data_IF_183892714303
#
_entry.id   IF_183892714303
#
_cell.length_a   1.000
_cell.length_b   1.000
_cell.length_c   1.000
_cell.angle_alpha   90.00
_cell.angle_beta   90.00
_cell.angle_gamma   90.00
#
_symmetry.space_group_name_H-M   'P 1'
#
loop_
_entity.id
_entity.type
_entity.pdbx_description
1 polymer ?
#
# COMPACT_ATOMS: atom_id res chain seq x y z
N UNK A 1 9.09 -56.57 44.64
CA UNK A 1 10.07 -57.41 44.12
C UNK A 1 8.48 -57.77 42.71
N UNK A 2 8.47 -57.02 41.62
CA UNK A 2 8.75 -56.85 40.24
C UNK A 2 8.16 -57.34 39.39
N UNK A 3 7.55 -56.77 38.13
CA UNK A 3 7.77 -56.12 37.62
C UNK A 3 6.82 -55.70 36.34
N UNK A 4 6.38 -54.89 36.06
CA UNK A 4 6.39 -54.06 35.17
C UNK A 4 5.52 -54.61 33.94
N UNK A 5 4.53 -54.59 33.36
CA UNK A 5 4.31 -53.43 31.88
C UNK A 5 4.95 -53.53 30.78
N UNK A 6 3.40 -53.80 29.55
CA UNK A 6 3.94 -53.17 28.11
C UNK A 6 2.49 -53.84 27.53
N UNK A 7 2.21 -52.47 27.97
CA UNK A 7 0.64 -52.14 27.21
C UNK A 7 0.47 -51.35 25.10
N UNK A 8 0.12 -51.72 24.91
CA UNK A 8 0.71 -51.45 23.37
C UNK A 8 0.02 -49.82 22.89
N UNK A 9 1.00 -48.80 22.53
CA UNK A 9 0.87 -47.33 22.47
C UNK A 9 1.65 -47.04 21.27
N UNK A 10 1.22 -47.99 19.97
CA UNK A 10 1.62 -47.01 18.81
C UNK A 10 0.70 -45.87 18.70
N UNK A 11 1.10 -44.85 19.32
CA UNK A 11 0.89 -43.45 19.01
C UNK A 11 1.78 -42.85 17.85
N UNK A 12 1.64 -42.62 16.57
CA UNK A 12 2.05 -41.82 15.86
C UNK A 12 2.81 -40.60 15.72
N UNK A 13 3.72 -40.91 15.56
CA UNK A 13 5.35 -40.19 15.84
C UNK A 13 5.40 -39.29 14.39
N UNK A 14 4.32 -38.42 14.25
CA UNK A 14 4.09 -37.91 12.72
C UNK A 14 5.03 -36.60 13.25
N UNK A 15 5.87 -36.95 12.68
CA UNK A 15 7.12 -35.90 12.06
C UNK A 15 7.53 -34.73 12.34
N UNK A 16 8.09 -34.45 13.30
CA UNK A 16 9.03 -33.54 13.45
C UNK A 16 10.21 -32.74 12.94
N UNK A 17 9.94 -33.24 11.80
CA UNK A 17 11.49 -33.12 11.03
C UNK A 17 12.85 -31.48 11.27
N UNK A 18 13.32 -32.19 12.15
CA UNK A 18 14.20 -31.11 12.52
C UNK A 18 14.65 -29.74 11.49
N UNK A 19 14.00 -29.04 11.00
CA UNK A 19 14.35 -28.29 9.65
C UNK A 19 12.92 -27.22 8.72
N UNK A 20 12.01 -27.27 9.77
CA UNK A 20 10.70 -26.90 9.28
C UNK A 20 10.74 -25.71 9.82
N UNK A 21 10.55 -24.39 9.47
CA UNK A 21 10.32 -23.14 10.16
C UNK A 21 8.90 -22.89 10.61
N UNK A 22 8.07 -23.89 10.26
CA UNK A 22 6.70 -23.25 10.51
C UNK A 22 5.76 -24.93 11.19
N UNK A 23 5.21 -24.73 11.60
CA UNK A 23 4.11 -25.88 12.10
C UNK A 23 2.63 -25.78 10.87
N UNK A 24 2.50 -26.45 10.15
CA UNK A 24 0.85 -26.69 9.81
C UNK A 24 -0.05 -26.86 10.65
N UNK A 25 -1.43 -26.43 10.53
CA UNK A 25 -2.44 -26.39 11.31
C UNK A 25 -3.06 -27.29 10.86
N UNK A 26 -3.70 -28.34 11.73
CA UNK A 26 -4.60 -29.67 11.26
C UNK A 26 -5.77 -29.61 11.56
N UNK A 27 -6.89 -29.75 11.03
CA UNK A 27 -6.93 -30.15 9.79
C UNK A 27 -6.71 -28.34 8.47
N UNK A 28 -5.68 -29.29 7.47
CA UNK A 28 -5.58 -27.81 6.73
C UNK A 28 -6.25 -27.08 5.99
N UNK A 29 -6.84 -25.87 6.36
CA UNK A 29 -8.23 -25.24 5.73
C UNK A 29 -8.08 -25.25 4.11
N UNK A 30 -9.43 -25.48 3.70
CA UNK A 30 -9.79 -25.67 2.48
C UNK A 30 -9.78 -24.30 1.45
N UNK A 31 -8.76 -23.73 1.00
CA UNK A 31 -8.83 -22.77 0.16
C UNK A 31 -9.58 -23.20 -1.28
N UNK A 32 -10.76 -22.77 -1.50
CA UNK A 32 -11.43 -23.58 -2.44
C UNK A 32 -10.82 -22.79 -3.61
N UNK A 33 -11.57 -23.45 -4.86
CA UNK A 33 -10.63 -23.54 -6.17
C UNK A 33 -11.44 -22.21 -7.33
N UNK A 34 -10.76 -21.41 -6.86
CA UNK A 34 -10.80 -19.93 -7.68
C UNK A 34 -10.30 -19.82 -9.13
N UNK A 35 -11.05 -19.29 -9.98
CA UNK A 35 -10.48 -19.00 -11.43
C UNK A 35 -9.08 -18.04 -11.31
N UNK A 36 -8.97 -16.97 -10.20
CA UNK A 36 -7.76 -16.53 -9.82
C UNK A 36 -7.13 -16.77 -8.92
N UNK A 37 -5.87 -17.26 -8.98
CA UNK A 37 -5.55 -17.76 -7.29
C UNK A 37 -5.29 -17.02 -5.80
N UNK A 38 -5.41 -17.25 -5.13
CA UNK A 38 -5.96 -16.22 -3.81
C UNK A 38 -4.54 -15.08 -3.79
N UNK A 39 -4.54 -13.88 -3.41
CA UNK A 39 -3.86 -12.92 -2.44
C UNK A 39 -3.25 -13.59 -1.57
N UNK A 40 -1.81 -12.85 -1.19
CA UNK A 40 -1.14 -13.11 0.08
C UNK A 40 -1.13 -12.02 0.74
N UNK A 41 -1.67 -11.19 1.71
CA UNK A 41 -1.78 -9.82 1.76
C UNK A 41 -0.36 -10.69 3.89
N UNK A 42 0.98 -9.93 3.90
CA UNK A 42 1.60 -10.01 4.55
C UNK A 42 1.78 -8.25 5.25
N UNK A 43 1.62 -8.45 6.53
CA UNK A 43 1.11 -7.62 7.49
C UNK A 43 1.83 -7.66 8.72
N UNK A 44 4.02 -7.59 8.37
CA UNK A 44 4.74 -7.69 9.43
C UNK A 44 4.80 -6.69 10.37
N UNK A 45 4.84 -6.60 11.59
CA UNK A 45 5.16 -5.66 12.95
C UNK A 45 6.48 -5.40 13.54
N UNK A 46 7.29 -4.89 13.12
CA UNK A 46 8.66 -4.49 13.53
C UNK A 46 9.62 -3.60 12.99
N UNK A 47 9.89 -3.45 11.67
CA UNK A 47 10.36 -2.52 11.07
C UNK A 47 9.58 -0.67 10.97
N UNK A 48 8.53 -0.88 10.30
CA UNK A 48 7.60 0.39 10.03
C UNK A 48 6.46 0.15 10.21
N UNK A 49 5.92 0.58 11.37
CA UNK A 49 4.41 -0.18 12.00
C UNK A 49 4.15 1.51 12.47
N UNK A 50 4.45 2.46 11.73
CA UNK A 50 3.29 3.79 12.71
C UNK A 50 2.41 3.87 13.23
N UNK A 51 1.91 4.16 14.24
CA UNK A 51 0.41 4.30 14.62
C UNK A 51 -0.21 2.99 14.88
N UNK A 52 0.86 2.18 14.97
CA UNK A 52 0.65 0.32 14.70
C UNK A 52 -0.71 -0.18 13.87
N UNK A 53 -0.42 0.81 12.43
CA UNK A 53 -1.38 0.20 11.70
C UNK A 53 -1.67 -0.80 10.92
N UNK A 54 -0.24 -1.01 10.63
CA UNK A 54 -0.16 -2.69 10.02
C UNK A 54 -0.98 -4.21 10.89
N UNK A 55 -0.82 -3.65 12.12
CA UNK A 55 -0.59 -4.41 12.98
C UNK A 55 -2.45 -4.42 13.85
N UNK A 56 -2.87 -3.49 13.57
CA UNK A 56 -3.87 -3.54 13.81
C UNK A 56 -5.24 -3.53 12.58
N UNK A 57 -4.54 -3.49 11.14
CA UNK A 57 -5.28 -4.06 10.11
C UNK A 57 -5.45 -5.17 10.23
N UNK A 58 -4.42 -6.09 10.57
CA UNK A 58 -3.99 -7.14 10.74
C UNK A 58 -5.20 -8.34 12.27
N UNK A 59 -5.40 -7.29 12.69
CA UNK A 59 -6.09 -7.73 13.85
C UNK A 59 -7.50 -7.35 13.43
N UNK A 60 -7.67 -6.55 12.51
CA UNK A 60 -9.21 -6.22 12.03
C UNK A 60 -9.44 -7.03 11.42
N UNK A 61 -8.81 -7.59 10.24
CA UNK A 61 -8.98 -8.95 9.46
C UNK A 61 -9.29 -9.82 9.87
N UNK A 62 -8.76 -10.51 10.61
CA UNK A 62 -8.79 -11.77 11.91
C UNK A 62 -10.14 -11.33 12.58
N UNK A 63 -10.04 -10.82 13.43
CA UNK A 63 -11.36 -10.45 14.19
C UNK A 63 -12.61 -10.30 13.65
N UNK A 64 -12.70 -9.76 12.35
CA UNK A 64 -14.28 -9.22 11.83
C UNK A 64 -14.39 -10.14 10.49
N UNK A 65 -13.39 -11.41 9.86
CA UNK A 65 -14.21 -12.20 9.08
C UNK A 65 -13.53 -13.39 9.44
N UNK A 66 -14.22 -14.64 8.97
CA UNK A 66 -13.56 -15.75 9.07
C UNK A 66 -11.92 -15.93 8.49
N UNK A 67 -11.46 -16.88 9.84
CA UNK A 67 -10.01 -16.83 9.86
C UNK A 67 -10.14 -18.28 10.35
N UNK A 68 -8.79 -19.26 9.79
CA UNK A 68 -8.59 -20.27 9.87
C UNK A 68 -7.11 -20.58 10.08
N UNK A 69 -6.54 -20.82 10.89
CA UNK A 69 -4.81 -21.00 11.08
C UNK A 69 -4.88 -21.86 10.14
N UNK A 70 -3.80 -21.62 9.72
CA UNK A 70 -3.06 -22.80 8.45
C UNK A 70 -1.30 -23.19 8.44
N UNK A 71 -0.67 -21.86 9.44
CA UNK A 71 0.10 -22.31 9.70
C UNK A 71 1.17 -20.93 10.50
N UNK A 72 1.49 -21.57 11.42
CA UNK A 72 2.61 -21.00 12.84
C UNK A 72 3.93 -21.25 12.70
N UNK A 73 4.76 -19.93 12.66
CA UNK A 73 5.87 -20.05 12.25
C UNK A 73 6.73 -20.12 13.88
N UNK A 74 7.77 -20.77 14.00
CA UNK A 74 8.24 -20.89 14.96
C UNK A 74 9.52 -19.55 15.53
N UNK A 75 8.79 -18.55 16.51
CA UNK A 75 9.27 -17.03 17.08
C UNK A 75 10.15 -17.67 17.87
N UNK A 76 10.82 -18.69 17.85
CA UNK A 76 12.16 -19.10 18.92
C UNK A 76 13.33 -19.30 17.65
N UNK A 77 13.20 -19.55 17.08
CA UNK A 77 14.12 -19.46 15.96
C UNK A 77 14.27 -18.41 14.87
N UNK A 78 13.22 -17.46 15.13
CA UNK A 78 13.28 -16.55 14.12
C UNK A 78 13.55 -14.70 14.69
N UNK A 79 13.43 -14.71 16.74
CA UNK A 79 13.49 -13.27 16.84
C UNK A 79 14.59 -13.67 17.91
N UNK A 80 14.78 -12.46 17.98
CA UNK A 80 15.31 -12.08 19.25
C UNK A 80 14.87 -11.13 20.30
N UNK A 81 14.44 -12.34 21.66
CA UNK A 81 13.59 -11.73 22.58
C UNK A 81 14.64 -10.94 23.61
N UNK A 82 15.86 -10.32 23.35
CA UNK A 82 16.56 -9.03 23.62
C UNK A 82 16.21 -7.91 23.66
N UNK A 83 16.27 -7.84 22.06
CA UNK A 83 16.06 -6.56 21.59
C UNK A 83 14.48 -6.29 21.31
N UNK A 84 13.35 -7.49 21.62
CA UNK A 84 12.03 -7.06 21.77
C UNK A 84 11.55 -8.51 22.67
N UNK A 85 11.80 -7.39 23.80
CA UNK A 85 11.06 -8.10 24.84
C UNK A 85 9.86 -8.49 25.40
N UNK A 86 9.51 -10.03 25.29
CA UNK A 86 8.01 -10.05 25.69
C UNK A 86 7.25 -9.55 27.24
N UNK A 87 6.14 -8.78 27.34
CA UNK A 87 5.70 -8.30 28.33
C UNK A 87 5.59 -9.68 29.03
N UNK A 88 5.64 -9.56 30.04
CA UNK A 88 5.19 -10.15 31.02
C UNK A 88 3.87 -9.68 32.43
N UNK A 89 2.93 -10.56 32.60
CA UNK A 89 1.62 -9.81 33.37
C UNK A 89 2.12 -10.63 35.16
N UNK A 90 2.21 -9.27 35.62
CA UNK A 90 3.16 -9.55 37.55
C UNK A 90 1.38 -8.79 38.15
N UNK A 91 0.84 -9.70 39.04
CA UNK A 91 -0.46 -9.48 39.72
C UNK A 91 0.28 -8.92 40.97
N UNK A 92 1.25 -8.57 41.09
CA UNK A 92 1.75 -8.15 42.45
C UNK A 92 2.49 -9.19 43.74
N UNK A 93 2.20 -9.87 43.21
CA UNK A 93 2.84 -11.39 44.02
C UNK A 93 3.36 -12.48 43.04
N UNK A 94 3.03 -12.86 41.82
CA UNK A 94 3.36 -13.89 41.02
C UNK A 94 3.18 -13.21 39.59
N UNK A 95 4.35 -14.00 38.79
CA UNK A 95 3.80 -13.72 37.04
C UNK A 95 2.57 -14.82 36.83
N UNK A 96 1.97 -14.15 35.94
CA UNK A 96 0.68 -14.74 35.90
C UNK A 96 0.31 -14.83 34.13
N UNK A 97 1.35 -14.44 32.67
CA UNK A 97 0.78 -14.77 32.03
C UNK A 97 2.46 -13.65 31.23
N UNK A 98 2.40 -13.97 29.85
CA UNK A 98 3.67 -13.57 29.10
C UNK A 98 2.41 -13.38 27.67
N UNK A 99 2.85 -12.15 26.90
CA UNK A 99 2.65 -12.06 25.75
C UNK A 99 3.89 -12.46 24.72
N UNK A 100 3.78 -13.92 23.88
CA UNK A 100 5.16 -13.95 23.39
C UNK A 100 5.13 -13.60 21.58
N UNK A 101 5.57 -13.21 21.49
CA UNK A 101 5.56 -12.59 19.98
C UNK A 101 4.87 -14.01 19.02
N UNK A 102 4.04 -13.51 18.19
CA UNK A 102 3.39 -14.39 16.86
C UNK A 102 3.68 -14.39 15.82
N UNK A 103 4.05 -15.34 14.82
CA UNK A 103 3.81 -15.20 13.52
C UNK A 103 3.11 -16.46 12.60
N UNK A 104 2.29 -16.06 12.31
CA UNK A 104 1.05 -16.69 11.84
C UNK A 104 0.47 -16.63 10.02
N UNK A 105 -0.06 -17.49 9.25
CA UNK A 105 0.20 -17.32 8.36
C UNK A 105 -2.32 -18.36 8.50
N UNK A 106 -2.92 -17.48 8.15
CA UNK A 106 -4.74 -17.51 8.00
C UNK A 106 -5.04 -17.68 6.55
N UNK A 107 -5.87 -18.15 6.41
CA UNK A 107 -6.82 -18.44 5.81
C UNK A 107 -7.89 -17.47 5.88
N UNK A 108 -8.29 -16.43 5.29
CA UNK A 108 -9.69 -16.08 5.85
C UNK A 108 -10.52 -15.81 4.67
N UNK A 109 -11.71 -15.50 4.61
CA UNK A 109 -12.41 -14.99 3.41
C UNK A 109 -13.07 -13.53 3.63
N UNK A 110 -13.05 -13.09 2.21
CA UNK A 110 -13.72 -11.62 2.33
C UNK A 110 -15.12 -11.72 2.57
N UNK A 111 -15.99 -10.69 2.69
CA UNK A 111 -17.53 -10.21 2.64
C UNK A 111 -18.09 -11.37 1.47
N UNK A 112 -17.55 -11.03 0.44
CA UNK A 112 -18.11 -12.00 -0.28
C UNK A 112 -17.29 -13.62 -0.33
N UNK A 113 -16.82 -13.98 0.70
CA UNK A 113 -16.42 -15.23 0.94
C UNK A 113 -15.12 -16.02 -0.29
N UNK A 114 -14.65 -14.59 -0.62
CA UNK A 114 -13.49 -15.17 -1.33
C UNK A 114 -12.46 -15.18 -0.50
N UNK A 115 -11.55 -16.00 -0.58
CA UNK A 115 -10.53 -16.83 0.18
C UNK A 115 -8.89 -15.66 -0.61
N UNK A 116 -8.81 -15.58 1.06
CA UNK A 116 -7.21 -14.44 0.90
C UNK A 116 -6.19 -15.46 1.63
N UNK A 117 -5.38 -15.16 1.91
CA UNK A 117 -3.83 -15.57 2.65
C UNK A 117 -3.88 -14.29 3.42
N UNK A 118 -3.44 -14.37 4.92
CA UNK A 118 -2.84 -13.20 5.72
C UNK A 118 -2.06 -13.79 6.45
N UNK A 119 -0.66 -13.33 6.28
CA UNK A 119 0.65 -13.82 6.90
C UNK A 119 0.63 -12.03 8.06
N UNK A 120 0.56 -12.72 9.40
CA UNK A 120 0.60 -11.47 10.00
C UNK A 120 1.61 -11.90 11.54
N UNK A 121 2.17 -10.42 11.98
CA UNK A 121 2.57 -10.72 13.37
C UNK A 121 4.22 -9.97 13.40
N UNK A 122 5.35 -10.72 14.20
CA UNK A 122 6.36 -9.76 14.41
C UNK A 122 7.17 -10.01 12.92
N UNK A 123 7.89 -9.13 12.55
CA UNK A 123 8.91 -9.23 11.72
C UNK A 123 9.96 -10.66 12.27
N UNK A 124 10.64 -11.25 11.42
CA UNK A 124 11.66 -11.77 11.70
C UNK A 124 13.13 -10.89 12.28
N UNK A 125 13.32 -11.19 13.22
CA UNK A 125 15.18 -10.47 13.55
C UNK A 125 15.81 -11.37 12.56
N UNK A 126 15.86 -12.86 12.52
CA UNK A 126 16.88 -14.44 11.85
C UNK A 126 16.27 -14.60 10.72
N UNK A 127 17.16 -14.72 10.14
CA UNK A 127 17.22 -16.06 8.82
C UNK A 127 16.10 -15.38 7.60
N UNK A 128 16.03 -14.77 7.60
CA UNK A 128 14.96 -13.67 6.43
C UNK A 128 15.04 -14.90 5.03
N UNK A 129 16.36 -14.98 4.32
CA UNK A 129 15.80 -16.23 3.52
C UNK A 129 15.25 -16.75 3.62
N UNK A 130 15.13 -17.50 4.93
CA UNK A 130 14.66 -19.02 4.97
C UNK A 130 13.12 -19.01 5.13
N UNK A 131 12.80 -17.83 5.82
CA UNK A 131 11.51 -17.69 6.13
C UNK A 131 10.79 -17.20 4.70
N UNK A 132 11.46 -16.38 3.91
CA UNK A 132 11.37 -15.87 2.95
C UNK A 132 10.88 -17.37 1.86
N UNK A 133 11.74 -18.43 1.99
CA UNK A 133 12.05 -19.42 1.03
C UNK A 133 10.67 -20.38 1.60
N UNK A 134 10.22 -20.52 2.88
CA UNK A 134 9.09 -20.94 3.88
C UNK A 134 7.82 -20.33 3.53
N UNK A 135 7.44 -18.94 3.02
CA UNK A 135 6.58 -18.43 2.99
C UNK A 135 5.90 -18.49 1.46
N UNK A 136 7.27 -18.68 0.48
CA UNK A 136 7.23 -18.90 -0.85
C UNK A 136 6.65 -20.59 -1.16
N UNK A 137 7.26 -21.64 -0.30
CA UNK A 137 6.72 -22.95 -0.58
C UNK A 137 4.79 -23.10 -0.15
N UNK A 138 4.88 -22.03 1.04
CA UNK A 138 3.03 -22.02 1.10
C UNK A 138 2.40 -21.82 0.08
N UNK A 139 3.18 -20.40 -0.44
CA UNK A 139 2.32 -19.51 -1.28
C UNK A 139 2.29 -20.58 -3.03
N UNK A 140 3.23 -20.89 -3.20
CA UNK A 140 3.48 -22.33 -3.78
C UNK A 140 2.07 -23.66 -3.51
N UNK A 141 2.10 -23.78 -2.68
CA UNK A 141 1.05 -24.88 -2.13
C UNK A 141 -0.72 -24.71 -2.42
N UNK A 142 -0.84 -23.04 -2.08
CA UNK A 142 -1.99 -22.68 -2.11
C UNK A 142 -2.15 -21.79 -3.29
N UNK A 143 -1.44 -21.86 -4.46
CA UNK A 143 -1.22 -21.26 -5.73
C UNK A 143 -1.84 -19.57 -5.43
N UNK A 144 -1.33 -19.16 -4.92
CA UNK A 144 -1.16 -17.51 -4.87
C UNK A 144 -0.64 -17.16 -6.16
N UNK A 145 -1.57 -15.88 -6.62
CA UNK A 145 -0.54 -15.07 -7.45
C UNK A 145 -0.30 -13.33 -7.73
N UNK A 146 -0.75 -13.17 -5.97
CA UNK A 146 -0.75 -11.69 -5.59
C UNK A 146 -0.14 -11.75 -3.98
N UNK A 147 0.48 -10.54 -4.29
CA UNK A 147 1.37 -10.22 -3.25
C UNK A 147 1.06 -9.15 -2.54
N UNK A 148 0.71 -8.67 -1.53
CA UNK A 148 0.70 -7.36 -1.25
C UNK A 148 1.17 -7.13 0.28
N UNK A 149 2.15 -6.18 0.04
CA UNK A 149 3.27 -5.80 1.39
C UNK A 149 2.06 -5.28 1.89
N UNK A 150 2.03 -4.40 3.29
CA UNK A 150 1.22 -3.62 4.43
C UNK A 150 2.67 -2.67 5.15
N UNK A 151 2.79 -1.85 4.67
CA UNK A 151 3.91 -0.63 5.62
C UNK A 151 2.93 0.50 6.22
N UNK A 152 3.57 1.23 7.08
CA UNK A 152 3.11 2.36 7.96
C UNK A 152 4.40 3.29 7.91
N UNK A 153 4.49 4.54 7.59
CA UNK A 153 5.55 5.53 7.75
C UNK A 153 5.09 6.79 8.30
N UNK A 154 6.36 7.45 9.72
CA UNK A 154 5.69 8.41 10.23
C UNK A 154 6.19 9.88 9.11
N UNK A 155 5.27 10.17 8.71
CA UNK A 155 5.11 11.59 7.80
C UNK A 155 5.14 12.52 8.68
N UNK A 156 5.75 14.02 7.77
CA UNK A 156 4.77 15.56 7.92
C UNK A 156 3.50 15.58 7.60
N UNK A 157 2.31 14.92 8.13
CA UNK A 157 0.71 14.81 7.69
C UNK A 157 0.50 15.23 9.08
N UNK A 158 -0.67 16.13 8.95
CA UNK A 158 -1.77 15.95 9.98
C UNK A 158 -2.79 14.75 9.88
N UNK A 159 -3.09 14.96 11.11
CA UNK A 159 -4.13 14.11 11.62
C UNK A 159 -5.79 14.34 11.14
N UNK A 160 -5.80 16.20 10.49
CA UNK A 160 -7.20 16.19 9.93
C UNK A 160 -7.18 15.87 8.57
N UNK A 161 -6.09 15.70 8.14
CA UNK A 161 -6.79 15.55 6.90
C UNK A 161 -6.58 13.80 6.49
N UNK A 162 -6.93 13.31 5.05
CA UNK A 162 -7.70 11.75 4.99
C UNK A 162 -5.83 11.21 4.94
N UNK A 163 -5.35 9.95 5.51
CA UNK A 163 -4.31 9.36 5.34
C UNK A 163 -3.89 8.83 3.77
N UNK A 164 -2.93 9.60 3.76
CA UNK A 164 -2.20 9.04 2.14
C UNK A 164 -1.86 8.00 2.11
N UNK A 165 -1.81 7.03 1.17
CA UNK A 165 -0.95 6.19 0.87
C UNK A 165 0.25 6.66 -0.43
N UNK A 166 1.12 5.49 -0.29
CA UNK A 166 1.66 5.41 -1.36
C UNK A 166 2.32 4.60 -1.82
N UNK A 167 2.52 3.49 -3.00
CA UNK A 167 2.44 2.46 -3.48
C UNK A 167 4.01 2.23 -4.43
N UNK A 168 4.12 1.07 -4.58
CA UNK A 168 4.48 0.18 -5.41
C UNK A 168 4.53 -0.97 -5.36
N UNK A 169 5.20 -1.61 -6.62
CA UNK A 169 5.13 -3.16 -6.98
C UNK A 169 5.84 -3.44 -8.38
N UNK A 170 5.53 -4.20 -8.84
CA UNK A 170 5.71 -5.24 -9.97
C UNK A 170 5.48 -4.78 -11.51
N UNK A 171 3.83 -4.51 -10.85
CA UNK A 171 2.87 -4.52 -11.87
C UNK A 171 2.14 -3.30 -11.36
N UNK A 172 2.61 -2.32 -12.72
CA UNK A 172 2.01 -0.87 -12.65
C UNK A 172 0.55 -0.93 -13.12
N UNK A 173 -0.15 -1.89 -13.65
CA UNK A 173 -1.61 -1.92 -14.00
C UNK A 173 -2.82 -2.06 -12.56
N UNK A 174 -1.80 -2.85 -12.08
CA UNK A 174 -2.80 -2.87 -10.88
C UNK A 174 -2.74 -2.14 -9.73
N UNK A 175 -1.66 -1.66 -9.68
CA UNK A 175 -1.39 -0.19 -8.79
C UNK A 175 -2.64 1.21 -9.21
N UNK A 176 -2.76 0.83 -10.67
CA UNK A 176 -3.76 2.14 -10.63
C UNK A 176 -3.24 3.45 -11.22
N UNK A 177 -4.44 4.61 -9.72
CA UNK A 177 -4.06 5.70 -9.48
C UNK A 177 -3.17 5.75 -8.38
N UNK A 178 -2.35 4.83 -7.77
CA UNK A 178 -2.15 4.96 -6.48
C UNK A 178 -0.65 5.91 -6.66
N UNK A 179 -0.37 6.96 -5.87
CA UNK A 179 0.86 7.63 -6.04
C UNK A 179 1.80 6.77 -6.12
N UNK A 180 2.97 7.26 -6.55
CA UNK A 180 4.30 6.09 -6.59
C UNK A 180 5.41 6.81 -6.13
N UNK A 181 6.61 6.35 -5.23
CA UNK A 181 7.72 6.79 -5.05
C UNK A 181 8.27 7.51 -5.89
N UNK A 182 8.62 7.18 -7.08
CA UNK A 182 8.69 7.88 -8.41
C UNK A 182 10.49 7.96 -8.53
N UNK A 183 11.07 8.69 -7.93
CA UNK A 183 12.49 8.12 -7.63
C UNK A 183 12.99 7.26 -7.14
N UNK A 184 14.32 6.84 -7.52
CA UNK A 184 15.04 5.56 -7.19
C UNK A 184 15.52 6.39 -6.01
N UNK A 185 16.24 5.02 -4.92
CA UNK A 185 16.69 5.75 -3.51
C UNK A 185 17.01 3.96 -3.02
N UNK A 186 17.83 4.46 -2.15
CA UNK A 186 18.09 2.96 -1.52
C UNK A 186 17.58 3.41 -0.63
N UNK A 187 16.70 2.50 0.40
CA UNK A 187 16.45 2.54 1.80
C UNK A 187 16.47 0.78 2.73
N UNK A 188 17.12 1.23 3.55
CA UNK A 188 17.21 -0.07 5.01
C UNK A 188 15.99 -1.15 4.48
N UNK A 189 16.34 -2.02 3.98
CA UNK A 189 15.93 -3.84 3.90
C UNK A 189 14.71 -4.07 5.05
N UNK A 190 13.77 -4.46 4.92
CA UNK A 190 13.21 -5.24 6.13
C UNK A 190 12.99 -6.67 5.22
N UNK A 191 12.75 -8.15 6.57
CA UNK A 191 11.90 -9.06 6.04
C UNK A 191 10.52 -9.18 4.76
N UNK A 192 9.84 -7.79 5.30
CA UNK A 192 8.67 -7.74 4.32
C UNK A 192 9.55 -7.14 2.62
N UNK A 193 9.83 -6.04 2.35
CA UNK A 193 10.78 -5.93 1.40
C UNK A 193 10.91 -6.97 0.91
N UNK A 194 12.22 -7.93 1.24
CA UNK A 194 12.96 -9.30 0.97
C UNK A 194 11.08 -10.09 0.39
N UNK A 195 11.13 -10.62 1.39
CA UNK A 195 9.59 -11.02 1.01
C UNK A 195 9.07 -10.97 -0.64
N UNK A 196 8.44 -9.48 -0.67
CA UNK A 196 7.83 -9.40 -1.69
C UNK A 196 8.85 -8.93 -2.89
N UNK A 197 10.23 -8.54 -2.98
CA UNK A 197 11.41 -9.00 -3.85
C UNK A 197 11.65 -10.18 -4.25
N UNK A 198 11.13 -11.42 -3.54
CA UNK A 198 11.90 -12.51 -3.60
C UNK A 198 10.30 -13.20 -4.51
N UNK A 199 9.11 -13.53 -4.25
CA UNK A 199 8.27 -13.45 -4.38
C UNK A 199 7.59 -12.62 -5.94
N UNK A 200 7.85 -11.86 -6.18
CA UNK A 200 8.07 -11.20 -7.47
C UNK A 200 9.07 -11.62 -8.56
N UNK A 201 10.34 -11.76 -8.16
CA UNK A 201 11.33 -12.48 -9.07
C UNK A 201 10.60 -14.33 -9.10
N UNK A 202 9.76 -14.74 -8.57
CA UNK A 202 8.95 -15.96 -8.84
C UNK A 202 7.73 -16.10 -9.59
N UNK A 203 7.54 -14.47 -10.53
CA UNK A 203 6.62 -14.49 -11.11
C UNK A 203 5.21 -13.88 -10.76
N UNK A 204 5.51 -13.59 -9.37
CA UNK A 204 4.21 -13.25 -8.44
C UNK A 204 3.96 -11.74 -9.14
N UNK A 205 2.61 -11.22 -8.83
CA UNK A 205 2.20 -10.21 -8.58
C UNK A 205 2.74 -9.50 -7.82
N UNK A 206 3.68 -8.61 -7.24
CA UNK A 206 3.93 -8.43 -6.11
C UNK A 206 4.16 -6.77 -5.67
N UNK A 207 3.36 -6.11 -5.06
CA UNK A 207 3.27 -4.88 -4.15
C UNK A 207 3.52 -4.64 -3.18
N UNK A 208 3.09 -3.28 -2.50
CA UNK A 208 3.47 -2.50 -1.41
C UNK A 208 2.29 -1.34 -0.98
N UNK A 209 1.99 -1.94 -0.02
CA UNK A 209 1.33 -0.40 0.12
C UNK A 209 1.77 0.52 1.67
N UNK A 210 2.44 1.81 1.44
CA UNK A 210 2.87 2.93 2.73
C UNK A 210 1.96 3.47 2.70
N UNK A 211 0.86 3.20 3.78
CA UNK A 211 0.07 4.15 4.59
C UNK A 211 0.80 5.36 5.26
N UNK A 212 0.99 6.55 5.08
CA UNK A 212 1.90 8.01 6.06
C UNK A 212 0.36 8.26 7.33
N UNK A 213 1.57 8.66 8.12
CA UNK A 213 0.80 8.86 9.42
C UNK A 213 1.54 9.79 10.02
N UNK A 214 0.52 10.74 10.61
CA UNK A 214 1.44 11.86 11.25
C UNK A 214 2.69 11.51 12.46
N UNK A 215 3.56 12.25 12.44
CA UNK A 215 4.98 11.59 12.99
C UNK A 215 5.03 11.58 14.50
N UNK A 216 3.81 12.64 14.91
CA UNK A 216 3.44 12.62 15.95
C UNK A 216 2.07 11.55 16.73
N UNK A 217 1.62 11.07 15.95
CA UNK A 217 0.79 10.19 16.36
C UNK A 217 1.63 8.37 16.04
N UNK A 218 2.65 8.40 15.76
CA UNK A 218 3.58 7.23 15.42
C UNK A 218 3.88 6.24 16.44
N UNK A 219 3.22 6.44 17.93
CA UNK A 219 3.67 5.87 18.95
C UNK A 219 1.86 5.46 19.49
N UNK A 220 1.08 5.69 18.75
CA UNK A 220 -0.41 5.62 19.79
C UNK A 220 -1.17 4.76 18.60
N UNK A 221 -1.73 4.11 19.08
CA UNK A 221 -3.33 3.29 17.59
C UNK A 221 -3.96 4.30 16.96
N UNK A 222 -3.55 4.50 15.63
CA UNK A 222 -4.10 5.82 14.89
C UNK A 222 -5.02 4.63 13.69
N UNK A 223 -6.09 4.32 14.17
CA UNK A 223 -7.57 3.03 12.95
C UNK A 223 -7.64 4.00 11.79
N UNK A 224 -7.41 5.10 11.95
CA UNK A 224 -7.56 6.17 10.21
C UNK A 224 -6.60 5.06 9.12
N UNK A 225 -5.23 5.15 9.75
CA UNK A 225 -4.50 4.57 8.91
C UNK A 225 -4.43 3.17 8.78
N UNK A 226 -5.09 2.14 9.13
CA UNK A 226 -5.37 0.91 9.35
C UNK A 226 -6.68 0.53 8.04
N UNK A 227 -7.55 1.91 8.29
CA UNK A 227 -8.99 1.68 7.57
C UNK A 227 -8.39 1.63 5.99
N UNK A 228 -7.19 3.56 5.98
CA UNK A 228 -6.53 3.92 4.29
C UNK A 228 -6.10 2.59 4.20
N UNK A 229 -5.43 1.71 4.85
CA UNK A 229 -4.91 0.34 3.85
C UNK A 229 -5.49 -0.40 3.35
N UNK A 230 -6.61 -1.01 4.34
CA UNK A 230 -7.33 -1.85 3.65
C UNK A 230 -8.17 -1.39 2.13
N UNK A 231 -9.01 0.03 2.60
CA UNK A 231 -9.09 0.42 1.55
C UNK A 231 -7.93 0.35 0.13
N UNK A 232 -7.52 0.43 0.28
CA UNK A 232 -6.26 0.55 -0.58
C UNK A 232 -6.16 -0.92 -1.18
N UNK A 233 -5.57 -1.79 -0.49
CA UNK A 233 -5.89 -3.61 -0.58
C UNK A 233 -7.14 -3.94 -1.08
N UNK A 234 -8.22 -3.33 -0.84
CA UNK A 234 -9.73 -3.52 -1.73
C UNK A 234 -9.23 -2.49 -2.99
N UNK A 235 -8.72 -1.93 -3.60
CA UNK A 235 -8.83 -0.96 -4.62
C UNK A 235 -7.84 -2.09 -5.81
N UNK A 236 -6.74 -2.29 -4.85
CA UNK A 236 -5.71 -3.03 -5.86
C UNK A 236 -5.99 -4.62 -6.07
N UNK A 237 -6.65 -5.23 -5.30
CA UNK A 237 -6.86 -7.12 -5.18
C UNK A 237 -8.53 -7.41 -5.57
N UNK A 238 -9.62 -6.02 -5.63
CA UNK A 238 -11.06 -6.61 -5.18
C UNK A 238 -11.44 -7.39 -4.23
N UNK A 239 -11.00 -7.78 -3.53
CA UNK A 239 -11.22 -7.94 -2.11
C UNK A 239 -12.45 -6.99 -1.54
N UNK A 240 -13.24 -7.48 -0.47
CA UNK A 240 -14.52 -7.19 0.13
C UNK A 240 -13.92 -7.17 1.58
N UNK A 241 -13.15 -5.66 2.13
CA UNK A 241 -12.74 -6.06 3.07
C UNK A 241 -13.57 -5.12 3.56
N UNK A 242 -14.26 -5.16 4.85
CA UNK A 242 -15.08 -4.38 5.76
C UNK A 242 -14.08 -3.68 6.36
N UNK A 243 -14.67 -2.00 6.53
CA UNK A 243 -13.52 -0.96 7.04
C UNK A 243 -14.42 -0.19 8.14
N UNK A 244 -15.61 -0.33 8.34
CA UNK A 244 -16.70 0.35 9.04
C UNK A 244 -16.29 0.86 10.34
N UNK A 245 -15.56 -0.39 11.22
CA UNK A 245 -15.43 -0.77 12.23
C UNK A 245 -14.05 0.06 12.86
N UNK A 246 -13.08 0.33 11.59
CA UNK A 246 -12.13 0.92 12.15
C UNK A 246 -12.18 2.33 11.62
N UNK A 247 -12.99 2.95 10.78
CA UNK A 247 -13.63 4.00 10.71
C UNK A 247 -14.36 4.69 12.00
N UNK A 248 -15.40 3.69 12.39
CA UNK A 248 -15.97 4.32 13.72
C UNK A 248 -14.42 4.88 14.83
N UNK A 249 -14.05 3.59 14.87
CA UNK A 249 -12.41 3.83 15.99
C UNK A 249 -11.63 5.26 15.42
N UNK A 250 -11.49 5.37 14.32
CA UNK A 250 -10.97 6.76 13.43
C UNK A 250 -11.46 8.12 13.86
N UNK A 251 -12.91 8.22 13.96
CA UNK A 251 -13.08 9.38 14.10
C UNK A 251 -13.06 9.36 15.88
N UNK A 252 -13.51 8.39 16.48
CA UNK A 252 -13.11 8.74 18.79
C UNK A 252 -11.36 9.25 18.40
N UNK A 253 -10.67 8.66 18.18
CA UNK A 253 -9.56 8.75 18.28
C UNK A 253 -9.02 10.33 17.53
N UNK A 254 -9.54 10.64 16.51
CA UNK A 254 -9.69 11.54 16.10
C UNK A 254 -10.18 12.88 17.10
N UNK A 255 -11.16 12.97 17.63
CA UNK A 255 -11.91 13.79 18.34
C UNK A 255 -11.31 14.05 19.87
N UNK A 256 -10.14 12.94 20.48
CA UNK A 256 -9.32 12.96 21.70
C UNK A 256 -8.27 13.73 20.88
N UNK A 257 -7.36 12.69 19.66
CA UNK A 257 -6.55 14.18 18.88
C UNK A 257 -6.72 15.93 19.12
N UNK A 258 -7.82 15.99 18.54
CA UNK A 258 -8.46 17.46 18.36
C UNK A 258 -8.39 17.71 19.74
N UNK A 259 -9.16 17.39 20.48
CA UNK A 259 -9.34 17.85 22.79
C UNK A 259 -7.90 18.10 22.40
N UNK A 260 -6.80 17.46 22.46
CA UNK A 260 -5.41 17.36 23.28
C UNK A 260 -4.73 18.87 22.32
N UNK A 261 -4.87 18.68 21.06
CA UNK A 261 -3.93 19.86 20.21
C UNK A 261 -4.81 20.91 20.70
N UNK A 262 -6.48 21.52 20.27
CA UNK A 262 -6.76 22.12 21.36
C UNK A 262 -6.27 23.05 22.51
N UNK A 263 -6.26 21.85 23.07
CA UNK A 263 -5.68 22.38 24.45
C UNK A 263 -4.26 23.21 24.65
N UNK A 264 -3.65 22.97 23.64
CA UNK A 264 -2.09 23.80 23.17
C UNK A 264 -1.99 24.54 21.51
N UNK A 265 -1.90 26.03 22.08
CA UNK A 265 -1.73 26.98 20.73
C UNK A 265 0.06 26.74 20.28
N UNK A 266 0.58 26.22 20.86
CA UNK A 266 1.66 25.58 20.31
C UNK A 266 1.77 24.40 19.17
N UNK A 267 0.82 23.51 19.64
CA UNK A 267 0.71 22.31 18.99
C UNK A 267 -0.46 22.38 17.80
N UNK A 268 -1.30 23.32 18.03
CA UNK A 268 -2.06 23.89 17.19
C UNK A 268 -1.81 24.94 15.97
N UNK A 269 -0.81 25.27 16.36
CA UNK A 269 0.43 26.00 15.12
C UNK A 269 0.98 24.99 14.07
N UNK A 270 1.41 24.40 14.81
CA UNK A 270 2.42 22.98 14.00
C UNK A 270 1.46 22.06 13.24
N UNK A 271 0.14 21.74 13.97
CA UNK A 271 -0.44 20.99 12.99
C UNK A 271 -1.29 21.62 11.81
N UNK A 272 -1.28 23.86 12.25
CA UNK A 272 -2.08 24.42 10.67
C UNK A 272 -1.15 24.43 9.74
N UNK A 273 0.45 23.99 10.18
CA UNK A 273 1.40 24.52 9.09
C UNK A 273 1.76 23.15 8.04
N UNK A 274 1.04 22.02 8.77
CA UNK A 274 1.13 20.59 7.79
C UNK A 274 -0.19 20.77 7.41
N UNK A 275 -1.13 21.04 7.71
CA UNK A 275 -2.46 21.53 6.60
C UNK A 275 -2.30 22.22 5.32
N UNK A 276 -1.54 23.16 6.11
CA UNK A 276 -1.16 24.10 4.67
C UNK A 276 -0.17 23.29 3.90
N UNK A 277 0.92 22.82 4.53
CA UNK A 277 2.20 21.90 3.73
C UNK A 277 1.24 20.96 2.65
N UNK A 278 0.01 20.06 3.17
CA UNK A 278 -0.58 18.77 2.99
C UNK A 278 -1.71 19.71 1.58
N UNK A 279 -2.26 20.33 1.89
CA UNK A 279 -3.32 21.13 0.77
C UNK A 279 -3.14 21.52 -0.27
N UNK A 280 -1.21 22.64 -0.28
CA UNK A 280 -0.48 23.32 -1.33
C UNK A 280 -0.30 21.84 -1.95
N UNK A 281 0.55 20.59 -1.24
CA UNK A 281 0.89 19.53 -2.10
C UNK A 281 -0.05 18.20 -2.84
N UNK A 282 -1.37 18.63 -2.98
CA UNK A 282 -2.78 18.13 -2.94
C UNK A 282 -2.73 18.84 -4.23
N UNK A 283 -2.83 20.22 -4.21
CA UNK A 283 -3.15 21.40 -5.07
C UNK A 283 -2.29 20.58 -6.51
N UNK A 284 -0.87 20.73 -6.03
CA UNK A 284 -0.05 20.31 -6.91
C UNK A 284 0.10 19.34 -7.77
N UNK A 285 -0.45 18.55 -6.95
CA UNK A 285 -1.22 17.18 -7.77
C UNK A 285 -1.75 17.01 -8.82
N UNK A 286 -2.86 17.43 -8.26
CA UNK A 286 -3.92 17.83 -9.05
C UNK A 286 -4.19 18.52 -10.37
N UNK A 287 -3.22 19.72 -9.96
CA UNK A 287 -2.89 20.48 -11.36
C UNK A 287 -2.25 20.00 -12.46
N UNK A 288 -1.32 19.01 -12.03
CA UNK A 288 -0.55 18.46 -12.66
C UNK A 288 -1.23 16.92 -13.31
N UNK A 289 -1.94 16.37 -12.64
CA UNK A 289 -2.96 15.21 -13.02
C UNK A 289 -3.54 15.89 -14.01
N UNK A 290 -4.03 17.33 -14.17
CA UNK A 290 -4.91 18.05 -15.31
C UNK A 290 -4.57 18.13 -16.20
N UNK A 291 -3.20 19.36 -16.06
CA UNK A 291 -2.32 19.04 -17.17
C UNK A 291 -1.85 18.12 -18.13
N UNK A 292 -1.46 16.68 -17.53
CA UNK A 292 -1.33 15.60 -18.01
C UNK A 292 -2.81 14.95 -19.02
N UNK A 293 -3.77 14.99 -18.03
CA UNK A 293 -5.28 14.77 -19.08
C UNK A 293 -5.81 16.01 -19.77
N UNK A 294 -5.07 16.64 -20.13
CA UNK A 294 -4.97 17.60 -20.89
C UNK A 294 -4.32 17.34 -22.51
N UNK A 295 -2.96 17.01 -22.05
CA UNK A 295 -2.17 16.59 -23.00
C UNK A 295 -2.38 15.20 -23.78
N UNK A 296 -3.35 14.67 -22.89
CA UNK A 296 -3.84 13.78 -23.84
C UNK A 296 -5.11 13.58 -24.44
N UNK A 297 -5.63 14.67 -24.46
CA UNK A 297 -6.51 15.24 -25.16
C UNK A 297 -6.58 16.01 -26.33
N UNK A 298 -5.16 16.47 -26.62
CA UNK A 298 -4.61 17.30 -27.80
C UNK A 298 -4.86 16.37 -28.79
N UNK A 299 -5.84 16.47 -30.28
CA UNK A 299 -5.87 16.10 -31.46
C UNK A 299 -4.18 16.10 -31.80
N UNK A 300 -4.04 14.55 -32.25
CA UNK A 300 -2.49 14.31 -32.91
C UNK A 300 -2.53 14.94 -34.09
N UNK A 301 -1.06 15.08 -34.05
CA UNK A 301 -0.75 15.81 -35.58
C UNK A 301 -1.17 15.43 -37.00
N UNK A 302 -1.70 14.53 -37.04
CA UNK A 302 -2.35 13.63 -37.95
C UNK A 302 -4.34 14.20 -38.07
N UNK A 303 -4.69 14.25 -37.38
CA UNK A 303 -5.48 14.40 -36.95
C UNK A 303 -5.94 16.50 -37.21
N UNK A 304 -4.99 17.00 -36.88
CA UNK A 304 -4.53 18.76 -36.63
C UNK A 304 -4.46 18.38 -38.23
N UNK A 305 -3.64 17.82 -38.91
CA UNK A 305 -3.18 17.48 -40.50
C UNK A 305 -4.65 17.34 -41.81
N UNK A 306 -5.53 16.37 -41.13
CA UNK A 306 -6.66 16.02 -41.62
C UNK A 306 -7.73 16.91 -41.66
N UNK A 307 -7.82 18.11 -40.24
CA UNK A 307 -8.66 19.12 -40.65
C UNK A 307 -7.97 20.52 -41.65
N UNK A 308 -6.96 21.13 -41.33
CA UNK A 308 -5.98 21.77 -42.18
C UNK A 308 -6.36 21.57 -43.46
N UNK A 309 -6.46 19.99 -44.26
CA UNK A 309 -6.03 19.43 -45.76
C UNK A 309 -7.67 19.48 -46.22
N UNK A 310 -8.80 19.51 -44.45
CA UNK A 310 -10.30 19.73 -45.14
C UNK A 310 -10.67 21.49 -45.29
N UNK A 311 -10.17 22.21 -44.53
CA UNK A 311 -9.89 23.75 -44.62
C UNK A 311 -9.52 24.34 -45.75
N UNK A 312 -8.37 23.74 -46.18
CA UNK A 312 -7.33 24.18 -47.22
C UNK A 312 -8.52 23.43 -48.94
N UNK A 313 -9.26 22.57 -48.99
CA UNK A 313 -9.75 22.27 -49.94
C UNK A 313 -11.09 22.69 -50.02
N UNK A 314 -11.39 23.29 -48.53
CA UNK A 314 -12.91 24.03 -48.60
C UNK A 314 -12.37 26.10 -49.52
N UNK A 315 -10.92 26.50 -49.35
CA UNK A 315 -10.45 27.11 -50.01
C UNK A 315 -10.61 27.32 -51.17
N UNK A 316 -10.28 25.54 -51.48
CA UNK A 316 -10.32 25.76 -53.22
C UNK A 316 -11.15 25.39 -53.92
N UNK A 317 -12.51 25.15 -53.27
CA UNK A 317 -13.71 25.27 -53.86
C UNK A 317 -14.69 26.41 -53.76
N UNK A 318 -14.31 27.46 -53.37
CA UNK A 318 -14.58 28.94 -53.07
C UNK A 318 -13.95 29.77 -54.36
N UNK A 319 -13.29 29.28 -55.48
CA UNK A 319 -12.65 30.27 -56.13
C UNK A 319 -12.91 29.38 -57.81
N UNK A 320 -13.93 29.59 -58.53
CA UNK A 320 -14.55 29.32 -59.51
C UNK A 320 -14.95 30.46 -60.50
N UNK A 321 -14.24 31.52 -60.88
CA UNK A 321 -14.00 31.84 -61.85
C UNK A 321 -14.91 32.86 -62.57
N UNK A 322 -14.75 34.08 -63.63
CA UNK A 322 -14.04 34.49 -64.18
C UNK A 322 -13.61 36.08 -63.98
N UNK A 323 -12.65 36.54 -64.27
CA UNK A 323 -12.66 38.38 -64.67
C UNK A 323 -11.35 38.84 -64.96
N UNK A 324 -10.72 39.37 -66.06
CA UNK A 324 -9.80 40.52 -66.74
C UNK A 324 -8.95 40.93 -65.70
N UNK A 325 -7.67 40.23 -66.53
CA UNK A 325 -6.30 40.78 -65.92
C UNK A 325 -6.18 42.09 -67.17
N UNK A 326 -5.81 43.53 -66.93
CA UNK A 326 -5.53 44.41 -67.47
C UNK A 326 -4.16 45.04 -66.33
N UNK A 327 -3.35 45.53 -67.52
CA UNK A 327 -1.64 46.03 -67.10
C UNK A 327 -1.98 47.39 -66.16
N UNK A 328 -0.47 47.67 -65.77
CA UNK A 328 -0.18 48.08 -64.30
C UNK A 328 0.30 49.75 -64.57
N UNK A 329 0.36 50.35 -62.82
CA UNK A 329 0.95 50.97 -62.79
C UNK A 329 1.16 51.50 -61.08
N UNK A 330 2.47 51.86 -60.51
CA UNK A 330 3.48 52.54 -60.68
C UNK A 330 3.33 53.49 -59.49
N UNK A 331 4.62 53.60 -58.74
CA UNK A 331 4.49 54.70 -58.15
C UNK A 331 4.21 54.35 -56.43
N UNK A 332 4.57 54.67 -55.55
CA UNK A 332 6.01 55.41 -54.51
C UNK A 332 5.94 54.88 -53.51
N UNK A 333 7.57 54.79 -53.48
CA UNK A 333 8.58 55.21 -52.00
C UNK A 333 8.40 56.11 -51.49
N UNK A 334 8.88 56.86 -50.08
CA UNK A 334 9.83 56.11 -48.89
C UNK A 334 8.98 56.84 -47.61
N UNK A 335 9.50 56.57 -46.74
CA UNK A 335 10.27 57.05 -45.45
C UNK A 335 9.61 56.80 -44.23
N UNK A 336 9.85 55.89 -43.69
CA UNK A 336 10.86 56.06 -42.26
C UNK A 336 10.44 56.44 -41.19
N UNK A 337 10.87 55.90 -39.97
CA UNK A 337 11.34 57.36 -38.88
C UNK A 337 10.44 57.01 -37.72
N UNK A 338 11.24 56.15 -36.77
CA UNK A 338 11.37 56.37 -35.10
C UNK A 338 9.79 55.78 -34.12
N UNK A 339 9.95 54.89 -33.51
CA UNK A 339 11.11 54.67 -32.34
C UNK A 339 11.04 54.69 -30.73
N UNK A 340 11.31 54.13 -29.94
CA UNK A 340 11.14 54.35 -28.56
C UNK A 340 10.37 53.24 -27.21
N UNK A 341 11.07 52.71 -27.36
CA UNK A 341 11.29 51.63 -25.98
C UNK A 341 10.68 52.90 -24.62
N UNK A 342 10.22 52.38 -23.09
CA UNK A 342 10.56 51.30 -22.46
C UNK A 342 9.44 50.50 -21.76
N UNK A 343 10.40 49.46 -21.24
CA UNK A 343 9.81 48.55 -20.10
C UNK A 343 9.49 49.15 -18.58
N UNK A 344 9.46 48.75 -18.10
CA UNK A 344 8.35 47.37 -17.35
C UNK A 344 7.27 48.05 -16.49
N UNK A 345 6.38 47.22 -16.18
CA UNK A 345 6.16 45.96 -14.92
C UNK A 345 5.52 44.52 -15.26
#
# INVERSE_FOLDING_TARGET
MDERTADDGSRDDASRGDGSLYELAFPAPAMGRHDTGPVLIHALDGFADAGHAVALAAAHLRNSLESDLVATFDTDELMDYRSRRPMVDFSGETFTGVAMPTLTLHAVRDANDRPFLLLSGSEPDLRWEKFTEAVRRLADRFGVTDVVGLNAIPMAVPHTRPASITAHGSDPDILGDLPRWGTAMKLPASASMLLELRLGQGGRRASGLSVHVPHYLSQTDYPAAASRLLTAVTAITGLDLPVAALDTAAERVREQVDTEVSGNAEIETVVTALEQQYDAFQQAQTERASLLATEESLPSGDELGAELERFLADLHQGDGNPGSGDQPGSGDDPDDGTGGRPFPI
#
